data_IF_109215876497
#
_entry.id   IF_109215876497
#
_cell.length_a   1.000
_cell.length_b   1.000
_cell.length_c   1.000
_cell.angle_alpha   90.00
_cell.angle_beta   90.00
_cell.angle_gamma   90.00
#
_symmetry.space_group_name_H-M   'P 1'
#
loop_
_entity.id
_entity.type
_entity.pdbx_description
1 polymer ?
#
# COMPACT_ATOMS: atom_id res chain seq x y z
N UNK A 1 -0.52 3.78 10.08
CA UNK A 1 -1.40 4.06 8.49
C UNK A 1 -1.76 2.54 8.38
N UNK A 2 -3.45 2.21 7.77
CA UNK A 2 -3.41 0.69 7.76
C UNK A 2 -2.72 0.03 6.37
N UNK A 3 -2.13 0.92 5.31
CA UNK A 3 -1.43 -0.19 4.43
C UNK A 3 -0.08 -0.62 5.04
N UNK A 4 0.63 0.32 6.12
CA UNK A 4 1.92 -0.66 6.46
C UNK A 4 1.56 -1.70 7.26
N UNK A 5 0.42 -1.71 7.89
CA UNK A 5 0.20 -2.61 8.80
C UNK A 5 -0.44 -3.97 8.28
N UNK A 6 -1.17 -4.07 7.13
CA UNK A 6 -1.51 -5.04 6.45
C UNK A 6 -0.30 -5.50 5.91
N UNK A 7 0.58 -4.37 4.90
CA UNK A 7 1.94 -5.02 4.47
C UNK A 7 2.68 -5.69 5.37
N UNK A 8 2.75 -5.49 6.72
CA UNK A 8 3.51 -6.04 7.74
C UNK A 8 3.11 -7.31 8.36
N UNK A 9 1.69 -7.83 8.31
CA UNK A 9 1.01 -8.68 8.53
C UNK A 9 1.18 -9.76 7.51
N UNK A 10 1.19 -9.27 6.12
CA UNK A 10 1.53 -9.86 5.25
C UNK A 10 3.17 -10.73 4.96
N UNK A 11 3.61 -10.30 5.51
CA UNK A 11 5.63 -10.15 6.03
C UNK A 11 6.23 -9.34 4.57
N UNK A 12 5.32 -9.00 4.22
CA UNK A 12 6.57 -8.10 2.63
C UNK A 12 6.81 -7.05 3.27
N UNK A 13 8.42 -7.28 3.11
CA UNK A 13 9.21 -5.52 3.30
C UNK A 13 8.48 -4.73 1.83
N UNK A 14 8.92 -3.23 1.98
CA UNK A 14 8.35 -2.14 1.38
C UNK A 14 8.88 -2.17 -0.29
N UNK A 15 10.21 -3.23 -0.38
CA UNK A 15 10.62 -3.92 -1.59
C UNK A 15 10.12 -4.36 -2.44
N UNK A 16 9.43 -6.03 -1.40
CA UNK A 16 8.66 -6.55 -1.93
C UNK A 16 7.54 -6.44 -2.34
N UNK A 17 6.67 -5.40 -1.99
CA UNK A 17 5.63 -4.86 -2.68
C UNK A 17 5.95 -4.19 -3.59
N UNK A 18 6.59 -3.17 -3.60
CA UNK A 18 7.16 -2.25 -4.85
C UNK A 18 7.62 -3.60 -6.21
N UNK A 19 8.21 -4.49 -5.64
CA UNK A 19 8.46 -5.19 -6.43
C UNK A 19 7.22 -5.70 -7.39
N UNK A 20 5.94 -6.70 -6.40
CA UNK A 20 5.20 -6.78 -6.96
C UNK A 20 3.92 -5.86 -7.73
N UNK A 21 4.12 -4.53 -7.33
CA UNK A 21 3.01 -3.35 -7.38
C UNK A 21 3.88 -2.56 -8.90
N UNK A 22 5.42 -2.42 -8.99
CA UNK A 22 5.72 -1.62 -9.65
C UNK A 22 5.28 -0.23 -9.49
N UNK A 23 6.35 -0.11 -8.37
CA UNK A 23 6.13 1.40 -7.82
C UNK A 23 7.96 1.26 -7.19
N UNK A 24 7.77 3.20 -7.09
CA UNK A 24 9.50 2.73 -6.39
C UNK A 24 9.23 3.01 -4.87
N UNK A 25 10.48 2.77 -3.55
CA UNK A 25 10.12 2.24 -2.23
C UNK A 25 10.17 3.71 -1.73
N UNK A 26 10.55 4.91 -1.83
CA UNK A 26 10.31 6.47 -1.90
C UNK A 26 8.71 6.78 -1.73
N UNK A 27 8.46 6.37 -3.03
CA UNK A 27 6.89 6.59 -3.51
C UNK A 27 6.35 5.85 -1.94
N UNK A 28 6.47 4.49 -1.79
CA UNK A 28 5.52 3.71 -1.10
C UNK A 28 5.98 4.10 0.10
N UNK A 29 6.89 4.46 0.52
CA UNK A 29 7.31 5.23 1.98
C UNK A 29 6.18 6.40 2.31
N UNK A 30 5.94 7.49 0.75
CA UNK A 30 5.26 8.41 1.68
C UNK A 30 3.99 8.42 1.32
N UNK A 31 3.53 7.04 0.87
CA UNK A 31 2.23 6.24 0.19
C UNK A 31 1.97 6.02 2.02
N UNK A 32 2.60 5.07 2.69
CA UNK A 32 2.60 4.68 4.11
C UNK A 32 2.55 5.45 5.12
N UNK A 33 3.15 7.04 4.86
CA UNK A 33 3.09 7.81 6.02
C UNK A 33 1.98 9.03 5.86
N UNK A 34 0.68 8.95 4.97
CA UNK A 34 0.15 9.88 4.23
C UNK A 34 0.89 10.86 3.72
N UNK A 35 2.10 11.10 3.07
CA UNK A 35 2.66 12.24 2.51
C UNK A 35 2.51 12.48 1.47
N UNK A 36 1.66 11.00 0.90
CA UNK A 36 1.36 11.49 -0.69
C UNK A 36 0.31 10.44 -0.94
N UNK A 37 -0.42 10.73 -2.35
CA UNK A 37 -1.63 9.75 -2.57
C UNK A 37 -1.16 9.31 -3.98
N UNK A 38 -1.75 7.84 -4.09
CA UNK A 38 -1.88 7.53 -5.44
C UNK A 38 -2.77 7.59 -5.97
N UNK A 39 -2.64 6.74 -7.33
CA UNK A 39 -3.80 6.82 -8.47
C UNK A 39 -4.65 6.17 -7.54
N UNK A 40 -6.17 5.73 -8.63
CA UNK A 40 -7.12 4.39 -8.11
C UNK A 40 -6.79 2.91 -8.50
N UNK A 41 -6.08 3.56 -9.61
CA UNK A 41 -5.06 2.14 -10.43
C UNK A 41 -4.20 1.46 -9.35
N UNK A 42 -3.36 2.48 -8.96
CA UNK A 42 -2.05 2.00 -8.30
C UNK A 42 -2.49 1.82 -6.74
N UNK A 43 -3.57 1.81 -6.23
CA UNK A 43 -4.06 1.77 -5.12
C UNK A 43 -5.09 0.30 -5.06
N UNK A 44 -5.80 -0.15 -6.55
CA UNK A 44 -5.88 -1.48 -6.66
C UNK A 44 -4.92 -2.52 -6.63
N UNK A 45 -4.26 -2.10 -7.68
CA UNK A 45 -2.84 -2.91 -7.89
C UNK A 45 -2.08 -3.18 -6.41
N UNK A 46 -2.08 -2.00 -5.49
CA UNK A 46 -1.68 -2.25 -4.11
C UNK A 46 -2.74 -3.25 -3.51
N UNK A 47 -4.14 -3.35 -3.50
CA UNK A 47 -5.41 -3.72 -3.03
C UNK A 47 -5.08 -5.69 -3.39
N UNK A 48 -4.54 -5.46 -4.47
CA UNK A 48 -4.58 -6.55 -5.06
C UNK A 48 -3.14 -7.35 -4.99
N UNK A 49 -1.95 -6.99 -4.63
CA UNK A 49 -0.61 -7.49 -4.29
C UNK A 49 -0.54 -7.98 -2.67
N UNK A 50 -1.52 -7.58 -2.20
CA UNK A 50 -1.66 -7.58 -0.08
C UNK A 50 -3.06 -8.45 -0.07
N UNK A 51 -3.63 -8.73 -0.96
CA UNK A 51 -4.99 -9.69 -1.24
C UNK A 51 -5.93 -9.35 -0.40
N UNK A 52 -6.34 -7.69 -0.01
CA UNK A 52 -7.13 -7.00 0.14
C UNK A 52 -8.49 -6.53 0.01
N UNK A 53 -9.78 -6.06 0.31
CA UNK A 53 -10.41 -5.26 -0.59
C UNK A 53 -9.71 -3.74 -0.30
N UNK A 54 -9.82 -3.12 -1.69
CA UNK A 54 -9.22 -1.59 -1.75
C UNK A 54 -9.69 -0.74 -0.63
N UNK A 55 -11.65 -1.15 -0.15
CA UNK A 55 -11.90 0.02 0.85
C UNK A 55 -10.86 -0.70 2.34
N UNK A 56 -10.33 -1.56 2.37
CA UNK A 56 -9.76 -1.63 3.46
C UNK A 56 -8.20 -0.93 3.90
N UNK A 57 -7.41 -0.13 2.35
CA UNK A 57 -6.97 0.77 2.31
C UNK A 57 -7.22 2.14 2.37
N UNK A 58 -8.32 2.11 2.25
CA UNK A 58 -9.01 3.64 1.67
C UNK A 58 -9.59 3.88 3.08
N UNK A 59 -9.98 2.97 3.73
CA UNK A 59 -10.85 3.60 5.15
C UNK A 59 -9.92 4.59 5.92
N UNK A 60 -10.53 5.87 5.93
CA UNK A 60 -9.95 6.86 6.65
C UNK A 60 -10.19 6.24 8.25
N UNK A 61 -9.21 6.10 9.58
CA UNK A 61 -9.49 5.78 10.37
C UNK A 61 -10.44 7.15 10.55
N UNK A 62 -11.49 6.74 11.87
CA UNK A 62 -12.61 8.06 11.79
C UNK A 62 -11.97 8.19 13.73
#
# INVERSE_FOLDING_TARGET
>A
MKLKEIRESKRLSQRDLCRIVGVSQPFLCDLEHGRRNATLDTWQKIADALEVPITELLEKAG
#
